data_IF_817973726633
#
_entry.id   IF_817973726633
#
_cell.length_a   1.000
_cell.length_b   1.000
_cell.length_c   1.000
_cell.angle_alpha   90.00
_cell.angle_beta   90.00
_cell.angle_gamma   90.00
#
_symmetry.space_group_name_H-M   'P 1'
#
loop_
_entity.id
_entity.type
_entity.pdbx_description
1 polymer ?
#
# COMPACT_ATOMS: atom_id res chain seq x y z
N UNK A 1 11.25 -34.78 14.91
CA UNK A 1 9.62 -33.64 15.14
C UNK A 1 9.31 -32.60 15.53
N UNK A 2 9.69 -32.05 14.24
CA UNK A 2 9.32 -30.71 14.45
C UNK A 2 7.75 -29.66 14.86
N UNK A 3 7.80 -29.31 15.89
CA UNK A 3 6.40 -28.83 16.03
C UNK A 3 6.18 -27.53 14.61
N UNK A 4 5.28 -28.10 14.18
CA UNK A 4 4.30 -27.21 13.18
C UNK A 4 4.56 -25.73 13.97
N UNK A 5 4.61 -24.39 13.46
CA UNK A 5 4.26 -23.27 14.22
C UNK A 5 2.25 -22.80 14.05
N UNK A 6 1.86 -22.92 15.40
CA UNK A 6 0.91 -22.22 15.87
C UNK A 6 0.06 -21.22 14.72
N UNK A 7 -1.22 -21.61 14.21
CA UNK A 7 -1.46 -20.75 13.25
C UNK A 7 -2.24 -19.35 13.79
N UNK A 8 -1.58 -18.62 13.76
CA UNK A 8 -2.61 -17.11 14.29
C UNK A 8 -3.57 -16.53 13.60
N UNK A 9 -4.64 -16.91 14.23
CA UNK A 9 -5.47 -16.37 13.93
C UNK A 9 -5.82 -14.69 13.73
N UNK A 10 -5.90 -14.43 12.67
CA UNK A 10 -5.97 -13.11 12.17
C UNK A 10 -7.26 -12.47 12.40
N UNK A 11 -7.48 -11.11 13.62
CA UNK A 11 -8.63 -10.06 13.45
C UNK A 11 -8.68 -9.94 12.56
N UNK A 12 -9.66 -10.13 12.22
CA UNK A 12 -10.52 -9.63 10.64
C UNK A 12 -10.10 -7.76 11.00
N UNK A 13 -10.20 -7.00 11.77
CA UNK A 13 -9.94 -5.45 12.08
C UNK A 13 -8.99 -4.79 11.08
N UNK A 14 -8.18 -5.46 10.66
CA UNK A 14 -6.80 -5.24 10.13
C UNK A 14 -7.23 -5.51 8.62
N UNK A 15 -8.03 -6.32 8.17
CA UNK A 15 -8.14 -6.26 6.62
C UNK A 15 -9.35 -5.07 6.13
N UNK A 16 -10.40 -5.07 7.30
CA UNK A 16 -11.28 -4.09 6.92
C UNK A 16 -11.06 -2.46 6.95
N UNK A 17 -10.01 -2.27 7.67
CA UNK A 17 -9.25 -0.69 7.98
C UNK A 17 -8.51 -0.74 6.28
N UNK A 18 -7.49 -1.23 5.82
CA UNK A 18 -6.63 -0.94 4.21
C UNK A 18 -7.87 -1.48 3.21
N UNK A 19 -9.28 -1.91 2.95
CA UNK A 19 -10.08 -1.61 2.29
C UNK A 19 -10.79 -0.60 2.13
N UNK A 20 -11.48 -0.22 2.91
CA UNK A 20 -12.07 0.86 3.33
C UNK A 20 -11.41 2.58 3.04
N UNK A 21 -9.98 2.17 2.97
CA UNK A 21 -9.09 3.15 2.74
C UNK A 21 -8.97 3.18 1.42
N UNK A 22 -8.48 1.74 0.45
CA UNK A 22 -8.24 2.04 -0.59
C UNK A 22 -9.55 2.47 -1.87
N UNK A 23 -10.60 1.83 -1.53
CA UNK A 23 -11.91 2.07 -2.10
C UNK A 23 -12.18 3.99 -2.09
N UNK A 24 -11.89 4.39 -0.92
CA UNK A 24 -11.79 6.08 -0.95
C UNK A 24 -10.94 6.76 -1.60
N UNK A 25 -9.88 5.96 -2.26
CA UNK A 25 -8.54 6.40 -3.20
C UNK A 25 -9.02 6.80 -4.59
N UNK A 26 -9.63 5.30 -4.85
CA UNK A 26 -9.93 5.31 -6.66
C UNK A 26 -11.24 6.41 -6.79
N UNK A 27 -12.03 6.70 -6.56
CA UNK A 27 -12.85 7.56 -6.82
C UNK A 27 -12.40 8.81 -6.72
N UNK A 28 -11.85 9.44 -5.83
CA UNK A 28 -10.80 10.75 -5.77
C UNK A 28 -9.89 11.15 -6.90
N UNK A 29 -9.65 9.96 -7.33
CA UNK A 29 -8.84 10.48 -8.64
C UNK A 29 -9.21 10.48 -9.90
N UNK A 30 -10.49 9.57 -9.65
CA UNK A 30 -11.13 9.16 -11.25
C UNK A 30 -12.09 10.53 -11.57
N UNK A 31 -12.62 11.20 -10.70
CA UNK A 31 -13.42 12.14 -10.68
C UNK A 31 -12.68 13.50 -10.88
N UNK A 32 -11.10 13.73 -10.92
CA UNK A 32 -10.68 14.52 -11.72
C UNK A 32 -9.79 14.65 -12.71
N UNK A 33 -10.10 13.77 -13.66
CA UNK A 33 -9.83 13.47 -15.02
C UNK A 33 -8.22 13.14 -14.76
N UNK A 34 -7.59 12.89 -13.52
CA UNK A 34 -6.16 12.70 -13.03
C UNK A 34 -5.65 11.80 -13.19
N UNK A 35 -5.80 10.79 -13.73
CA UNK A 35 -5.05 9.64 -14.72
C UNK A 35 -3.12 10.27 -14.42
N UNK A 36 -2.88 11.20 -14.43
CA UNK A 36 -1.75 12.28 -14.48
C UNK A 36 -0.91 12.81 -13.17
N UNK A 37 -1.57 12.07 -11.96
CA UNK A 37 -0.88 12.31 -10.84
C UNK A 37 0.10 11.02 -10.20
N UNK A 38 0.03 10.04 -11.18
CA UNK A 38 0.48 8.30 -10.70
C UNK A 38 2.29 8.90 -11.14
N UNK A 39 2.79 9.43 -10.51
CA UNK A 39 4.55 9.34 -10.70
C UNK A 39 4.25 10.93 -11.03
N UNK A 40 5.11 11.68 -10.29
CA UNK A 40 6.72 12.55 -10.93
C UNK A 40 7.53 11.89 -11.98
N UNK A 41 6.19 11.90 -13.29
CA UNK A 41 5.93 12.61 -14.69
C UNK A 41 5.90 13.74 -14.70
N UNK A 42 5.54 14.31 -13.66
CA UNK A 42 5.38 15.97 -13.92
C UNK A 42 6.82 16.21 -13.30
N UNK A 43 7.76 15.62 -13.41
CA UNK A 43 9.45 16.13 -12.75
C UNK A 43 9.94 16.91 -14.75
N UNK A 44 9.10 16.62 -15.40
CA UNK A 44 9.44 17.15 -16.88
C UNK A 44 8.76 17.75 -17.36
N UNK A 45 8.22 19.22 -17.86
CA UNK A 45 7.53 19.85 -18.98
C UNK A 45 5.97 20.45 -18.97
N UNK A 46 5.62 21.52 -18.95
CA UNK A 46 6.15 22.46 -19.70
C UNK A 46 5.16 23.60 -19.25
N UNK A 47 5.67 25.05 -19.08
CA UNK A 47 5.21 26.28 -18.80
C UNK A 47 3.99 27.18 -19.80
N UNK A 48 2.74 27.47 -18.94
CA UNK A 48 2.34 28.44 -18.98
C UNK A 48 1.30 29.18 -18.18
N UNK A 49 1.15 30.12 -17.69
CA UNK A 49 0.30 31.30 -17.32
C UNK A 49 -0.66 31.20 -16.44
N UNK A 50 -1.65 31.79 -15.50
CA UNK A 50 -2.92 31.92 -14.77
C UNK A 50 -2.83 31.85 -13.37
N UNK A 51 -3.36 32.77 -12.73
CA UNK A 51 -3.85 33.50 -11.38
C UNK A 51 -4.94 31.56 -11.24
N UNK A 52 -4.29 31.73 -9.39
CA UNK A 52 -5.44 30.58 -8.87
C UNK A 52 -5.32 31.17 -7.61
N UNK A 53 -6.43 32.42 -6.82
CA UNK A 53 -6.48 32.61 -5.95
C UNK A 53 -8.08 33.00 -5.68
N UNK A 54 -8.97 32.37 -6.63
CA UNK A 54 -10.53 32.21 -6.24
C UNK A 54 -11.02 30.58 -6.44
N UNK A 55 -9.93 29.85 -6.87
CA UNK A 55 -10.44 28.14 -6.81
C UNK A 55 -10.16 27.02 -5.57
N UNK A 56 -9.61 27.68 -4.83
CA UNK A 56 -9.16 27.48 -3.34
C UNK A 56 -10.28 27.47 -2.69
N UNK A 57 -10.32 28.40 -2.16
CA UNK A 57 -11.65 28.82 -1.60
C UNK A 57 -12.76 28.04 -1.78
N UNK A 58 -13.01 28.33 -3.05
CA UNK A 58 -14.58 27.19 -3.65
C UNK A 58 -14.48 25.78 -3.12
N UNK A 59 -13.33 25.45 -3.49
CA UNK A 59 -13.32 23.90 -3.37
C UNK A 59 -12.85 23.83 -1.55
N UNK A 60 -12.68 24.26 -0.74
CA UNK A 60 -12.37 24.50 0.15
C UNK A 60 -14.37 24.54 1.04
N UNK A 61 -14.93 25.36 1.01
CA UNK A 61 -16.34 25.54 0.96
C UNK A 61 -17.03 24.21 0.85
N UNK A 62 -16.97 23.79 -0.68
CA UNK A 62 -17.44 22.53 -1.18
C UNK A 62 -17.29 20.99 -0.50
N UNK A 63 -15.87 21.45 0.10
CA UNK A 63 -15.33 20.46 0.94
C UNK A 63 -15.69 19.94 2.23
N UNK A 64 -16.27 20.76 2.43
CA UNK A 64 -16.43 21.14 3.90
C UNK A 64 -18.01 20.89 4.49
N UNK A 65 -19.05 21.49 3.00
CA UNK A 65 -20.21 20.90 3.09
C UNK A 65 -20.81 19.41 2.63
N UNK A 66 -19.54 18.91 2.31
CA UNK A 66 -19.74 17.44 2.10
C UNK A 66 -19.41 16.56 3.24
N UNK A 67 -19.27 17.23 4.43
CA UNK A 67 -18.75 16.25 5.74
C UNK A 67 -20.19 15.71 6.81
N UNK A 68 -21.63 15.99 6.41
CA UNK A 68 -22.65 15.63 7.03
C UNK A 68 -23.80 15.42 6.41
N UNK A 69 -24.58 14.33 6.63
CA UNK A 69 -24.82 13.06 7.59
C UNK A 69 -25.00 11.86 7.11
N UNK A 70 -23.80 10.54 7.75
CA UNK A 70 -24.14 10.32 9.04
C UNK A 70 -22.63 9.57 9.63
N UNK A 71 -21.50 9.10 8.26
CA UNK A 71 -20.24 8.95 8.60
C UNK A 71 -19.62 9.09 7.21
N UNK A 72 -18.83 10.35 7.04
CA UNK A 72 -18.12 10.07 5.58
C UNK A 72 -16.88 9.60 5.53
N UNK A 73 -16.15 9.40 4.31
CA UNK A 73 -14.57 8.99 4.62
C UNK A 73 -14.10 9.27 5.45
N UNK A 74 -14.00 10.28 6.08
CA UNK A 74 -13.00 10.90 6.94
C UNK A 74 -13.03 10.62 8.14
N UNK A 75 -15.14 10.79 8.64
CA UNK A 75 -15.38 10.36 9.90
C UNK A 75 -14.99 8.73 10.12
N UNK A 76 -14.75 8.19 9.14
CA UNK A 76 -14.53 6.44 9.07
C UNK A 76 -13.42 6.48 9.43
N UNK A 77 -12.46 7.33 8.11
CA UNK A 77 -10.79 7.04 8.50
C UNK A 77 -10.37 7.70 9.88
N UNK A 78 -10.77 8.53 10.31
CA UNK A 78 -11.07 9.25 11.83
C UNK A 78 -10.91 8.08 12.79
N UNK A 79 -12.09 7.46 12.87
CA UNK A 79 -12.59 6.48 13.64
C UNK A 79 -11.19 5.10 13.81
N UNK A 80 -11.07 4.68 12.16
CA UNK A 80 -9.93 4.15 12.06
C UNK A 80 -8.38 4.55 12.43
N UNK A 81 -8.02 5.07 12.29
CA UNK A 81 -7.18 5.93 12.99
C UNK A 81 -7.73 6.03 14.53
N UNK A 82 -7.74 6.00 15.29
CA UNK A 82 -8.11 6.27 16.53
C UNK A 82 -8.09 4.88 17.30
N UNK A 83 -8.88 4.05 16.55
CA UNK A 83 -8.73 2.25 16.47
C UNK A 83 -7.54 1.81 16.54
N UNK A 84 -6.67 2.16 15.63
CA UNK A 84 -5.21 1.47 15.16
C UNK A 84 -4.30 2.00 16.31
N UNK A 85 -4.83 3.06 16.66
CA UNK A 85 -3.62 3.78 17.64
C UNK A 85 -4.23 3.39 19.20
N UNK A 86 -4.95 2.91 19.61
CA UNK A 86 -5.34 2.02 20.75
C UNK A 86 -4.63 0.55 20.23
N UNK A 87 -4.86 0.36 19.08
CA UNK A 87 -4.39 -0.89 19.18
C UNK A 87 -2.57 -1.45 19.19
N UNK A 88 -2.17 -0.05 18.10
CA UNK A 88 -1.02 -0.09 19.01
C UNK A 88 -0.25 0.12 20.11
N UNK A 89 -1.07 1.24 21.01
CA UNK A 89 -0.74 0.97 22.41
C UNK A 89 -0.95 -0.22 23.11
N UNK A 90 -1.73 -1.02 23.07
CA UNK A 90 -2.34 -2.28 23.06
C UNK A 90 -1.06 -3.28 23.24
N UNK A 91 -0.44 -3.20 22.48
CA UNK A 91 0.63 -3.53 22.06
C UNK A 91 1.98 -3.54 22.60
N UNK A 92 2.45 -2.21 23.27
CA UNK A 92 3.44 -1.60 23.68
C UNK A 92 4.41 -2.68 25.10
N UNK A 93 5.54 -2.43 24.80
CA UNK A 93 6.62 -3.28 25.83
C UNK A 93 6.26 -4.87 25.12
N UNK A 94 5.52 -5.29 24.55
CA UNK A 94 5.50 -6.88 24.24
C UNK A 94 6.76 -6.99 22.85
N UNK A 95 7.77 -7.54 23.47
CA UNK A 95 9.08 -7.59 22.67
C UNK A 95 8.88 -8.92 22.08
N UNK A 96 8.11 -9.82 22.12
CA UNK A 96 7.70 -11.17 21.39
C UNK A 96 7.96 -10.65 19.94
N UNK A 97 8.73 -12.32 19.24
CA UNK A 97 8.30 -12.20 17.95
C UNK A 97 6.66 -11.50 17.37
N UNK A 98 5.95 -12.33 17.94
CA UNK A 98 4.49 -12.11 17.22
C UNK A 98 4.46 -10.41 17.72
N UNK A 99 4.95 -10.03 18.84
CA UNK A 99 4.41 -8.83 19.73
C UNK A 99 5.24 -7.49 18.40
N UNK A 100 6.19 -7.67 17.95
CA UNK A 100 7.05 -6.73 17.33
C UNK A 100 6.44 -7.02 15.64
N UNK A 101 6.24 -8.34 15.48
CA UNK A 101 5.39 -8.68 14.02
C UNK A 101 3.64 -7.64 13.88
N UNK A 102 3.43 -7.66 15.29
CA UNK A 102 1.93 -6.91 15.06
C UNK A 102 2.09 -5.32 15.44
N UNK A 103 2.82 -4.89 15.87
CA UNK A 103 3.45 -3.22 16.15
C UNK A 103 4.16 -3.05 14.55
N UNK A 104 4.73 -3.50 14.26
CA UNK A 104 4.82 -3.39 12.35
C UNK A 104 4.05 -2.97 11.80
N UNK A 105 2.98 -4.05 11.47
CA UNK A 105 1.86 -4.11 10.57
C UNK A 105 1.37 -3.04 11.02
N UNK A 106 0.38 -2.96 12.43
CA UNK A 106 -0.75 -1.95 13.18
C UNK A 106 -0.14 -0.39 12.69
N UNK A 107 1.38 -0.19 13.38
CA UNK A 107 1.73 1.10 12.61
C UNK A 107 2.20 1.39 10.95
N UNK A 108 2.43 0.23 10.57
CA UNK A 108 2.27 0.48 8.93
C UNK A 108 0.35 0.89 8.69
N UNK A 109 -0.36 0.10 9.32
CA UNK A 109 -1.55 0.52 8.60
C UNK A 109 -2.05 1.92 8.77
N UNK A 110 -1.76 2.03 10.41
CA UNK A 110 -1.77 3.86 10.81
C UNK A 110 -1.33 4.58 9.96
N UNK A 111 0.01 4.36 9.18
CA UNK A 111 1.09 5.20 8.29
C UNK A 111 -0.34 4.82 7.05
N UNK A 112 -0.59 4.48 6.95
CA UNK A 112 -1.37 4.11 5.25
C UNK A 112 -2.45 5.38 5.86
N UNK A 113 -3.32 5.26 6.64
CA UNK A 113 -4.06 6.29 6.88
C UNK A 113 -3.95 7.56 6.59
N UNK A 114 -2.32 8.13 7.58
CA UNK A 114 -1.63 9.17 8.11
C UNK A 114 -1.25 9.79 6.16
N UNK A 115 -0.92 9.18 5.84
CA UNK A 115 -0.41 9.02 4.05
C UNK A 115 -1.29 10.53 3.45
N UNK A 116 -2.34 10.07 4.02
CA UNK A 116 -3.66 10.46 2.64
C UNK A 116 -4.32 11.29 3.39
N UNK A 117 -4.73 11.36 4.60
CA UNK A 117 -4.72 12.74 5.52
C UNK A 117 -3.66 13.68 5.01
N UNK A 118 -3.73 14.65 4.67
CA UNK A 118 -2.40 15.69 3.84
C UNK A 118 -2.08 16.57 5.20
N UNK A 119 -2.95 16.73 6.76
CA UNK A 119 -2.44 17.06 7.48
C UNK A 119 -1.88 16.38 8.08
N UNK A 120 -1.80 15.32 8.47
CA UNK A 120 -0.63 14.03 9.06
C UNK A 120 0.68 13.31 8.39
N UNK A 121 0.56 13.73 7.16
CA UNK A 121 2.13 13.66 6.49
C UNK A 121 3.28 13.36 7.43
N UNK A 122 3.57 14.72 8.28
CA UNK A 122 4.72 14.16 9.24
C UNK A 122 4.50 13.50 10.03
N UNK A 123 3.61 13.15 10.55
CA UNK A 123 3.06 11.65 11.53
C UNK A 123 3.21 10.80 10.53
N UNK A 124 2.57 10.37 9.45
CA UNK A 124 3.23 9.18 8.92
C UNK A 124 4.18 9.20 8.74
N UNK A 125 5.19 9.85 8.80
CA UNK A 125 6.90 9.49 8.36
C UNK A 125 7.48 9.17 9.73
N UNK A 126 6.99 9.71 10.58
CA UNK A 126 7.01 9.19 11.84
C UNK A 126 6.94 7.77 12.95
N UNK A 127 5.48 7.32 12.20
CA UNK A 127 4.64 6.14 12.76
C UNK A 127 5.66 5.06 11.52
N UNK A 128 5.88 5.58 10.25
CA UNK A 128 6.63 4.42 9.11
C UNK A 128 8.25 4.21 10.02
N UNK A 129 8.86 5.61 10.57
CA UNK A 129 10.23 4.89 11.03
C UNK A 129 10.01 4.22 12.23
N UNK A 130 8.91 4.60 12.88
CA UNK A 130 8.54 3.51 14.13
C UNK A 130 8.40 1.89 13.71
N UNK A 131 7.51 1.79 12.96
CA UNK A 131 7.14 0.59 12.13
C UNK A 131 8.42 -0.08 11.24
N UNK A 132 9.40 0.52 11.09
CA UNK A 132 10.74 0.02 10.70
C UNK A 132 10.98 -0.41 11.65
N UNK A 133 11.60 0.51 13.07
CA UNK A 133 12.16 -0.15 14.15
C UNK A 133 11.95 -1.56 14.55
N UNK A 134 10.78 -1.79 14.31
CA UNK A 134 9.79 -2.95 14.48
C UNK A 134 10.15 -4.21 13.74
N UNK A 135 10.50 -3.70 12.81
CA UNK A 135 10.49 -4.57 11.45
C UNK A 135 11.99 -5.07 11.54
N UNK A 136 12.86 -4.26 11.33
CA UNK A 136 14.34 -4.71 11.90
C UNK A 136 14.42 -5.42 12.71
N UNK A 137 13.80 -5.14 14.21
CA UNK A 137 14.20 -5.77 15.49
C UNK A 137 13.84 -7.29 14.95
N UNK A 138 12.64 -7.20 14.32
CA UNK A 138 12.04 -8.99 14.31
C UNK A 138 13.05 -9.32 13.30
N UNK A 139 13.48 -8.67 11.68
CA UNK A 139 14.38 -9.76 11.14
C UNK A 139 15.70 -10.23 11.56
N UNK A 140 16.37 -9.31 12.52
CA UNK A 140 17.11 -9.19 13.55
C UNK A 140 16.94 -10.93 14.81
N UNK A 141 16.05 -11.09 14.91
CA UNK A 141 15.88 -11.78 16.00
C UNK A 141 15.25 -13.38 15.34
N UNK A 142 14.68 -12.85 14.44
CA UNK A 142 13.56 -13.97 13.69
C UNK A 142 13.40 -14.21 12.39
N UNK A 143 14.31 -14.05 11.63
CA UNK A 143 14.52 -13.82 10.39
C UNK A 143 13.57 -14.98 9.55
N UNK A 144 12.94 -14.57 8.84
CA UNK A 144 11.60 -15.05 8.19
C UNK A 144 11.02 -14.43 6.76
N UNK A 145 10.85 -14.91 5.69
CA UNK A 145 9.83 -14.71 4.70
C UNK A 145 9.39 -13.45 4.78
N UNK A 146 8.39 -13.85 5.95
CA UNK A 146 7.05 -12.83 6.75
C UNK A 146 7.56 -11.71 7.32
N UNK A 147 9.36 -12.00 7.96
CA UNK A 147 9.79 -10.46 8.66
C UNK A 147 10.93 -9.59 7.18
N UNK A 148 11.58 -10.27 6.40
CA UNK A 148 11.97 -9.75 5.04
C UNK A 148 10.71 -8.94 4.82
N UNK A 149 9.46 -9.28 4.21
CA UNK A 149 8.42 -8.89 3.42
C UNK A 149 7.73 -7.90 4.39
N UNK A 150 7.69 -7.66 5.51
CA UNK A 150 7.06 -6.71 6.42
C UNK A 150 8.14 -5.35 6.45
N UNK A 151 9.54 -5.57 6.53
CA UNK A 151 10.43 -4.73 6.34
C UNK A 151 10.14 -4.15 4.89
N UNK A 152 10.38 -4.83 3.73
CA UNK A 152 9.88 -4.15 2.01
C UNK A 152 8.63 -3.71 2.13
N UNK A 153 7.61 -4.27 2.49
CA UNK A 153 6.49 -3.24 2.54
C UNK A 153 6.44 -1.82 3.33
N UNK A 154 6.96 -1.84 4.16
CA UNK A 154 7.16 -0.27 4.90
C UNK A 154 8.13 0.25 4.48
N UNK A 155 9.06 -0.10 3.96
CA UNK A 155 10.16 0.39 3.05
C UNK A 155 9.46 1.41 1.84
N UNK A 156 8.88 0.34 0.86
CA UNK A 156 7.67 0.74 -0.18
C UNK A 156 6.87 2.17 -0.10
N UNK A 157 6.26 1.82 1.43
CA UNK A 157 5.47 2.90 1.60
C UNK A 157 6.27 4.21 2.23
N UNK A 158 7.18 4.28 2.94
CA UNK A 158 8.05 5.46 2.88
C UNK A 158 8.33 6.13 1.51
N UNK A 159 8.76 5.04 0.10
CA UNK A 159 8.59 5.98 -0.81
C UNK A 159 7.38 6.76 -1.38
N UNK A 160 6.14 6.99 -0.69
CA UNK A 160 4.89 7.84 -1.07
C UNK A 160 5.01 8.77 -0.47
N UNK A 161 6.18 8.95 0.72
CA UNK A 161 6.32 9.98 1.52
C UNK A 161 8.06 11.01 1.07
N UNK A 162 8.48 10.36 0.31
CA UNK A 162 10.03 10.36 -0.31
C UNK A 162 10.21 11.33 -1.49
N UNK A 163 11.17 12.06 -1.35
CA UNK A 163 11.71 12.95 -2.80
C UNK A 163 12.14 11.85 -3.49
N UNK A 164 12.00 12.08 -5.35
CA UNK A 164 12.77 11.56 -5.86
C UNK A 164 14.27 10.64 -6.06
N UNK A 165 14.63 11.32 -4.90
CA UNK A 165 16.31 10.79 -4.94
C UNK A 165 16.16 9.89 -4.02
N UNK A 166 15.30 10.32 -2.90
CA UNK A 166 14.86 9.14 -1.95
C UNK A 166 14.48 7.96 -2.62
N UNK A 167 13.44 8.04 -3.42
CA UNK A 167 13.09 6.64 -3.80
C UNK A 167 13.99 6.06 -4.63
N UNK A 168 15.02 6.89 -5.47
CA UNK A 168 15.90 6.47 -6.19
C UNK A 168 17.25 5.34 -5.49
N UNK A 169 17.24 5.32 -3.85
CA UNK A 169 18.00 5.00 -3.04
C UNK A 169 17.26 3.77 -2.48
N UNK A 170 15.77 4.13 -2.65
CA UNK A 170 14.89 3.03 -1.51
C UNK A 170 14.71 2.17 -2.08
N UNK A 171 14.14 2.33 -3.59
CA UNK A 171 13.90 1.25 -4.29
C UNK A 171 14.30 0.02 -4.85
N UNK A 172 15.95 -0.22 -4.87
CA UNK A 172 16.89 -1.35 -4.83
C UNK A 172 16.67 -1.79 -3.55
N UNK A 173 16.24 -1.27 -2.35
CA UNK A 173 16.59 -1.90 -1.31
C UNK A 173 15.14 -2.43 -0.88
N UNK A 174 14.28 -2.01 -1.42
CA UNK A 174 12.63 -2.66 -1.31
C UNK A 174 13.02 -3.62 -2.13
N UNK A 175 13.39 -4.15 -3.40
CA UNK A 175 13.48 -4.96 -4.11
C UNK A 175 14.54 -6.17 -3.62
N UNK A 176 15.29 -5.91 -2.93
CA UNK A 176 16.21 -6.95 -2.14
C UNK A 176 15.84 -7.39 -0.97
N UNK A 177 15.04 -6.75 -0.15
CA UNK A 177 14.49 -7.04 0.72
C UNK A 177 12.97 -8.29 0.50
N UNK A 178 12.33 -7.88 -0.59
CA UNK A 178 11.29 -9.02 -1.36
C UNK A 178 12.12 -9.86 -1.76
N UNK A 179 13.37 -9.78 -2.80
CA UNK A 179 13.86 -10.87 -3.08
C UNK A 179 14.26 -12.11 -1.38
N UNK A 180 15.04 -11.62 -0.90
CA UNK A 180 15.03 -11.84 0.60
C UNK A 180 13.74 -12.47 1.22
N UNK A 181 12.70 -12.23 1.19
CA UNK A 181 11.65 -12.93 1.55
C UNK A 181 11.31 -14.37 1.15
N UNK A 182 11.77 -13.95 -0.08
CA UNK A 182 11.50 -15.45 -1.31
C UNK A 182 12.50 -16.26 -1.45
N UNK A 183 13.61 -15.81 -0.97
CA UNK A 183 14.90 -17.23 -0.69
C UNK A 183 14.42 -18.09 0.53
N UNK A 184 13.13 -17.29 1.55
CA UNK A 184 12.82 -18.28 2.55
C UNK A 184 11.39 -18.98 2.51
N UNK A 185 10.65 -18.24 1.24
CA UNK A 185 9.45 -18.99 1.05
C UNK A 185 9.46 -18.30 -0.38
N UNK A 186 9.65 -19.15 -1.81
CA UNK A 186 9.86 -19.25 -3.13
C UNK A 186 8.04 -18.49 -3.76
N UNK A 187 7.10 -18.74 -2.75
CA UNK A 187 5.56 -18.75 -2.89
C UNK A 187 5.32 -17.33 -2.15
N UNK A 188 6.07 -16.66 -1.43
CA UNK A 188 5.35 -15.23 -0.61
C UNK A 188 4.83 -14.65 -1.83
N UNK A 189 3.45 -14.73 -1.56
CA UNK A 189 2.57 -13.69 -2.76
C UNK A 189 3.09 -12.55 -3.13
N UNK A 190 2.82 -11.74 -1.51
CA UNK A 190 3.14 -10.36 -1.10
C UNK A 190 4.03 -10.00 -1.52
N UNK A 191 5.96 -10.64 -1.55
CA UNK A 191 7.33 -10.56 -1.90
C UNK A 191 7.13 -10.37 -3.21
N UNK A 192 6.41 -11.42 -4.42
CA UNK A 192 6.52 -11.68 -5.50
C UNK A 192 5.58 -10.02 -5.89
N UNK A 193 4.42 -9.71 -5.44
CA UNK A 193 3.47 -8.59 -5.70
C UNK A 193 4.53 -7.29 -5.50
N UNK A 194 5.44 -6.72 -4.79
CA UNK A 194 6.13 -5.89 -4.10
C UNK A 194 7.09 -5.97 -5.57
N UNK A 195 7.95 -6.93 -6.13
CA UNK A 195 8.75 -7.06 -7.04
C UNK A 195 8.29 -6.52 -8.21
N UNK A 196 6.89 -7.33 -8.41
CA UNK A 196 5.99 -6.52 -10.10
C UNK A 196 5.22 -5.35 -9.71
N UNK A 197 4.93 -4.64 -9.01
CA UNK A 197 5.18 -3.44 -8.44
C UNK A 197 6.14 -2.40 -8.77
N UNK A 198 7.40 -3.22 -8.62
CA UNK A 198 8.76 -2.31 -8.90
C UNK A 198 8.83 -2.70 -10.11
N UNK A 199 8.73 -3.46 -11.08
CA UNK A 199 8.60 -3.61 -12.56
C UNK A 199 7.69 -3.22 -13.14
N UNK A 200 6.52 -2.84 -12.84
CA UNK A 200 5.38 -1.88 -12.75
C UNK A 200 5.87 -0.55 -13.25
N UNK A 201 6.16 0.26 -11.85
CA UNK A 201 6.06 1.74 -11.66
C UNK A 201 7.80 2.47 -12.13
N UNK A 202 8.60 1.65 -11.78
CA UNK A 202 10.05 2.29 -12.34
C UNK A 202 10.30 2.29 -13.73
N UNK A 203 10.54 3.43 -14.61
CA UNK A 203 11.27 3.76 -15.81
C UNK A 203 12.05 2.73 -16.03
N UNK A 204 11.61 2.55 -17.50
CA UNK A 204 12.47 1.50 -18.42
C UNK A 204 13.93 1.30 -17.51
N UNK A 205 15.06 2.60 -17.92
CA UNK A 205 15.91 3.16 -17.46
C UNK A 205 16.47 2.42 -16.04
N UNK A 206 15.14 2.53 -15.00
CA UNK A 206 15.62 1.60 -13.96
C UNK A 206 15.00 0.14 -13.98
N UNK A 207 14.84 -0.75 -14.48
CA UNK A 207 14.47 -1.57 -14.55
C UNK A 207 12.95 -2.03 -15.25
N UNK A 208 12.41 -0.67 -15.84
CA UNK A 208 10.76 -0.78 -15.47
C UNK A 208 10.71 -1.78 -16.47
N UNK A 209 9.53 -2.83 -16.41
CA UNK A 209 9.28 -3.82 -17.52
C UNK A 209 7.62 -4.33 -17.07
N UNK A 210 6.61 -3.86 -17.98
CA UNK A 210 5.01 -4.17 -17.96
C UNK A 210 5.09 -5.62 -18.28
N UNK A 211 5.79 -6.46 -19.46
CA UNK A 211 5.60 -7.69 -19.26
C UNK A 211 6.09 -8.50 -18.21
N UNK A 212 6.94 -8.22 -17.70
CA UNK A 212 7.82 -8.96 -16.52
C UNK A 212 6.37 -8.95 -15.27
N UNK A 213 5.97 -7.50 -15.07
CA UNK A 213 5.43 -7.09 -14.01
C UNK A 213 3.87 -8.30 -13.88
N UNK A 214 3.52 -8.43 -15.33
CA UNK A 214 2.40 -9.38 -15.70
C UNK A 214 2.58 -10.20 -15.19
N UNK A 215 3.84 -11.00 -15.69
CA UNK A 215 4.24 -12.29 -15.46
C UNK A 215 4.42 -12.63 -14.07
N UNK A 216 4.85 -11.92 -12.95
CA UNK A 216 4.72 -11.83 -11.95
C UNK A 216 3.41 -11.83 -11.28
N UNK A 217 2.51 -10.43 -11.38
CA UNK A 217 1.32 -10.85 -10.91
C UNK A 217 0.82 -12.27 -11.16
N UNK A 218 0.25 -12.59 -12.40
CA UNK A 218 0.14 -14.16 -12.19
C UNK A 218 0.82 -15.10 -11.88
N UNK A 219 2.11 -15.02 -11.39
CA UNK A 219 2.74 -16.26 -10.42
C UNK A 219 2.33 -16.25 -9.31
N UNK A 220 1.98 -14.80 -8.60
CA UNK A 220 1.54 -14.26 -7.10
C UNK A 220 0.11 -14.85 -7.15
N UNK A 221 -1.04 -15.07 -8.14
CA UNK A 221 -1.67 -15.61 -7.93
C UNK A 221 -2.15 -17.08 -7.73
N UNK A 222 -1.00 -17.38 -8.22
CA UNK A 222 -0.64 -19.06 -8.28
C UNK A 222 -0.39 -19.61 -7.17
N UNK A 223 -0.20 -18.53 -5.82
CA UNK A 223 0.63 -18.86 -4.62
C UNK A 223 -0.15 -19.97 -3.34
N UNK A 224 0.09 -21.07 -3.15
CA UNK A 224 -1.04 -21.58 -2.38
C UNK A 224 -1.79 -21.13 -1.16
N UNK A 225 -0.93 -20.36 -0.55
CA UNK A 225 -1.43 -19.77 0.58
C UNK A 225 -2.00 -17.94 0.44
N UNK A 226 -2.26 -17.60 -0.37
CA UNK A 226 -2.07 -16.36 -1.01
C UNK A 226 -3.61 -16.12 -0.32
N UNK A 227 -3.43 -14.66 0.69
CA UNK A 227 -4.10 -13.92 0.86
C UNK A 227 -5.14 -13.02 0.44
N UNK A 228 -6.42 -13.07 1.03
CA UNK A 228 -7.43 -11.91 0.06
C UNK A 228 -6.85 -10.28 -0.43
N UNK A 229 -6.21 -9.93 0.45
CA UNK A 229 -5.64 -8.50 0.42
C UNK A 229 -4.12 -8.55 -0.47
N UNK A 230 -3.36 -9.68 -0.44
CA UNK A 230 -2.30 -10.13 -1.50
C UNK A 230 -3.22 -10.20 -2.91
N UNK A 231 -4.07 -11.09 -3.18
CA UNK A 231 -4.57 -11.00 -4.01
C UNK A 231 -5.32 -10.19 -5.23
N UNK A 232 -5.87 -9.38 -3.95
CA UNK A 232 -6.28 -7.98 -4.59
C UNK A 232 -4.94 -7.60 -5.09
N UNK A 233 -4.11 -7.24 -4.36
CA UNK A 233 -3.17 -6.05 -5.12
C UNK A 233 -2.88 -6.82 -6.10
N UNK A 234 -2.52 -8.23 -6.06
CA UNK A 234 -2.16 -8.68 -8.14
C UNK A 234 -3.55 -8.42 -8.90
N UNK A 235 -4.64 -8.53 -8.64
CA UNK A 235 -5.39 -8.29 -9.59
C UNK A 235 -5.69 -6.42 -9.74
N UNK A 236 -5.19 -6.00 -8.99
CA UNK A 236 -5.09 -4.40 -9.00
C UNK A 236 -3.79 -4.46 -9.90
N UNK A 237 -2.57 -5.01 -9.50
CA UNK A 237 -1.44 -4.51 -10.18
C UNK A 237 -1.63 -5.20 -12.14
N UNK A 238 -2.20 -6.39 -11.93
CA UNK A 238 -2.57 -6.85 -13.10
C UNK A 238 -3.11 -5.92 -14.53
N UNK A 239 -4.30 -5.51 -13.66
CA UNK A 239 -5.22 -4.00 -14.50
C UNK A 239 -4.46 -2.63 -14.70
N UNK A 240 -3.68 -2.56 -13.94
CA UNK A 240 -2.77 -1.49 -14.18
C UNK A 240 -1.58 -1.86 -15.14
N UNK A 241 -1.16 -3.12 -14.94
CA UNK A 241 -0.38 -3.57 -15.76
C UNK A 241 -0.99 -3.60 -17.52
N UNK A 242 -1.78 -4.28 -17.40
CA UNK A 242 -2.63 -4.39 -18.87
C UNK A 242 -2.88 -3.05 -19.94
N UNK A 243 -3.52 -1.99 -18.66
CA UNK A 243 -3.45 -0.62 -19.11
C UNK A 243 -2.35 0.21 -20.24
N UNK A 244 -1.16 -0.34 -19.49
CA UNK A 244 0.35 -0.18 -19.91
C UNK A 244 0.06 -0.52 -21.24
N UNK A 245 0.11 -2.17 -21.16
CA UNK A 245 0.18 -2.76 -22.68
C UNK A 245 -1.07 -2.23 -23.58
N UNK A 246 -2.12 -1.28 -22.98
CA UNK A 246 -2.74 -0.94 -24.21
C UNK A 246 -4.21 -2.07 -24.18
N UNK A 247 -4.17 -3.24 -23.29
CA UNK A 247 -5.07 -4.08 -23.06
C UNK A 247 -5.90 -3.79 -22.20
N UNK A 248 -7.45 -3.00 -22.76
CA UNK A 248 -7.87 -2.47 -21.64
C UNK A 248 -9.02 -3.76 -21.02
N UNK A 249 -9.58 -4.26 -22.78
CA UNK A 249 -10.20 -5.19 -22.21
C UNK A 249 -10.49 -5.97 -20.83
N UNK A 250 -8.86 -6.58 -21.29
CA UNK A 250 -8.58 -7.33 -20.43
C UNK A 250 -8.42 -6.71 -18.73
N UNK A 251 -8.12 -5.71 -18.73
CA UNK A 251 -7.79 -4.88 -17.79
C UNK A 251 -9.25 -4.52 -16.70
N UNK A 252 -10.40 -4.64 -17.44
CA UNK A 252 -11.59 -4.50 -17.27
C UNK A 252 -12.26 -6.12 -16.12
N UNK A 253 -11.44 -7.12 -16.56
CA UNK A 253 -11.79 -8.28 -15.78
C UNK A 253 -11.22 -8.33 -14.92
N UNK A 254 -9.92 -8.13 -14.36
CA UNK A 254 -9.02 -8.07 -13.39
C UNK A 254 -9.26 -7.18 -12.40
N UNK A 255 -9.68 -5.96 -12.83
CA UNK A 255 -10.72 -5.35 -11.78
C UNK A 255 -11.71 -5.62 -11.90
N UNK A 256 -12.60 -6.36 -12.31
CA UNK A 256 -14.20 -7.17 -11.76
C UNK A 256 -13.66 -8.32 -11.00
N UNK A 257 -12.27 -8.92 -11.00
CA UNK A 257 -12.22 -9.59 -9.71
C UNK A 257 -11.30 -9.03 -8.54
N UNK A 258 -11.02 -7.88 -8.51
CA UNK A 258 -10.86 -7.58 -7.56
C UNK A 258 -11.69 -6.59 -6.84
N UNK A 259 -12.77 -6.21 -7.51
CA UNK A 259 -14.24 -5.90 -6.97
C UNK A 259 -14.87 -7.18 -6.00
N UNK A 260 -14.88 -8.28 -6.83
CA UNK A 260 -15.85 -9.52 -6.04
C UNK A 260 -15.10 -10.03 -4.65
N UNK A 261 -14.10 -9.43 -4.09
CA UNK A 261 -13.14 -9.75 -3.18
C UNK A 261 -13.07 -9.06 -2.09
N UNK A 262 -14.02 -7.96 -3.03
CA UNK A 262 -14.49 -6.67 -1.67
C UNK A 262 -15.80 -5.78 -1.95
N UNK A 263 -16.83 -6.74 -2.48
CA UNK A 263 -18.03 -6.14 -2.73
C UNK A 263 -18.55 -4.80 -1.87
N UNK A 264 -19.08 -4.95 -1.03
CA UNK A 264 -18.74 -3.70 -0.22
C UNK A 264 -18.23 -2.21 -0.08
N UNK A 265 -17.31 -2.48 -1.02
CA UNK A 265 -16.18 -1.43 -0.71
C UNK A 265 -15.95 -1.18 -2.34
N UNK A 266 -16.92 -0.96 -3.02
CA UNK A 266 -16.56 -0.56 -4.54
C UNK A 266 -17.64 -0.01 -5.02
N UNK A 267 -18.97 0.23 -4.35
CA UNK A 267 -20.04 1.45 -4.98
C UNK A 267 -19.81 2.90 -5.07
N UNK A 268 -18.17 3.06 -5.05
CA UNK A 268 -17.73 4.44 -5.61
C UNK A 268 -16.97 4.49 -6.78
#
# INVERSE_FOLDING_TARGET
MIPRPARVRNSGIAVDAMLVYISCMVRRLEKRGLWGTAIVAIMLGAVAGGEVHGMEQRLRDEFLAWEAPVFGPAAHARRTHTELTRAVAATDGDTSDIGLARQANLLMLRSFIEIYRLDLRDDARETLAEARIHAERLVDRSPSAFAYRTLADISAQQMLLASTLQIISLAPRVEQLAKKALEYDKHDAGAINLIAFGRLNAPRLFGGNPEEAQTLFLRALESPEIMPSQRFAAYIGLAETLEKLRRREEAAVYRERARELFPDHWDL
#
